data_IF_231168494511
#
_entry.id   IF_231168494511
#
_cell.length_a   1.000
_cell.length_b   1.000
_cell.length_c   1.000
_cell.angle_alpha   90.00
_cell.angle_beta   90.00
_cell.angle_gamma   90.00
#
_symmetry.space_group_name_H-M   'P 1'
#
loop_
_entity.id
_entity.type
_entity.pdbx_description
1 polymer ?
#
# COMPACT_ATOMS: atom_id res chain seq x y z
N UNK A 1 -43.95 -20.92 -21.30
CA UNK A 1 -44.46 -19.82 -21.12
C UNK A 1 -44.04 -19.27 -19.56
N UNK A 2 -42.65 -18.92 -18.71
CA UNK A 2 -42.41 -18.58 -17.81
C UNK A 2 -42.21 -17.31 -17.68
N UNK A 3 -43.09 -16.77 -17.42
CA UNK A 3 -43.34 -15.18 -17.08
C UNK A 3 -42.73 -15.06 -15.83
N UNK A 4 -41.50 -13.26 -16.41
CA UNK A 4 -40.58 -12.69 -15.30
C UNK A 4 -41.20 -12.48 -13.90
N UNK A 5 -41.28 -13.17 -13.48
CA UNK A 5 -41.55 -12.63 -12.00
C UNK A 5 -40.46 -12.13 -11.41
N UNK A 6 -41.08 -10.39 -10.97
CA UNK A 6 -39.97 -9.41 -10.48
C UNK A 6 -40.18 -9.67 -8.98
N UNK A 7 -39.01 -10.25 -8.29
CA UNK A 7 -38.80 -10.27 -7.14
C UNK A 7 -38.78 -9.25 -6.18
N UNK A 8 -39.82 -8.06 -5.97
CA UNK A 8 -39.40 -7.08 -5.04
C UNK A 8 -38.91 -7.58 -4.16
N UNK A 9 -37.38 -7.78 -3.66
CA UNK A 9 -37.17 -7.54 -2.43
C UNK A 9 -37.18 -6.10 -1.66
N UNK A 10 -37.94 -6.29 -0.60
CA UNK A 10 -38.26 -5.47 0.64
C UNK A 10 -37.74 -5.59 1.35
N UNK A 11 -36.10 -4.72 1.72
CA UNK A 11 -35.15 -5.51 2.92
C UNK A 11 -36.16 -3.76 3.90
N UNK A 12 -36.51 -4.43 4.75
CA UNK A 12 -36.29 -3.21 5.91
C UNK A 12 -35.75 -2.37 5.95
N UNK A 13 -35.78 -1.14 6.45
CA UNK A 13 -34.90 0.10 6.99
C UNK A 13 -33.43 -0.72 7.47
N UNK A 14 -33.68 -1.64 8.93
CA UNK A 14 -33.36 -1.87 9.60
C UNK A 14 -32.13 -2.89 8.81
N UNK A 15 -32.89 -3.80 7.95
CA UNK A 15 -32.06 -5.02 7.63
C UNK A 15 -30.79 -4.35 6.21
N UNK A 16 -31.33 -2.91 5.74
CA UNK A 16 -30.74 -2.39 4.84
C UNK A 16 -29.61 -1.56 5.40
N UNK A 17 -29.90 -1.11 6.42
CA UNK A 17 -28.78 -0.37 7.55
C UNK A 17 -27.51 -1.68 8.05
N UNK A 18 -27.99 -2.47 8.35
CA UNK A 18 -27.08 -4.05 8.69
C UNK A 18 -26.40 -4.25 7.95
N UNK A 19 -26.76 -4.56 6.48
CA UNK A 19 -25.89 -4.70 5.09
C UNK A 19 -25.09 -3.97 5.09
N UNK A 20 -25.45 -2.75 5.06
CA UNK A 20 -24.51 -1.34 4.28
C UNK A 20 -23.08 -1.04 5.69
N UNK A 21 -23.54 -1.66 7.10
CA UNK A 21 -22.63 -1.53 8.05
C UNK A 21 -21.35 -3.24 7.54
N UNK A 22 -21.97 -3.99 6.87
CA UNK A 22 -21.35 -5.03 7.78
C UNK A 22 -20.75 -4.94 5.56
N UNK A 23 -20.79 -3.95 4.90
CA UNK A 23 -20.27 -4.03 3.81
C UNK A 23 -18.83 -2.74 4.30
N UNK A 24 -19.48 -2.01 4.65
CA UNK A 24 -18.30 -0.95 5.24
C UNK A 24 -17.10 -1.81 6.07
N UNK A 25 -17.47 -2.59 6.98
CA UNK A 25 -16.77 -3.16 7.74
C UNK A 25 -15.85 -4.21 6.61
N UNK A 26 -16.66 -4.99 5.92
CA UNK A 26 -15.67 -5.97 5.10
C UNK A 26 -14.93 -5.04 3.69
N UNK A 27 -15.28 -3.84 3.50
CA UNK A 27 -14.75 -3.08 2.88
C UNK A 27 -13.23 -2.64 3.61
N UNK A 28 -13.53 -2.07 4.95
CA UNK A 28 -12.15 -1.50 5.69
C UNK A 28 -11.54 -3.14 6.18
N UNK A 29 -12.15 -4.24 6.41
CA UNK A 29 -11.08 -5.16 6.33
C UNK A 29 -10.48 -5.55 5.66
N UNK A 30 -10.74 -5.55 4.13
CA UNK A 30 -10.01 -6.00 2.84
C UNK A 30 -8.85 -4.81 2.70
N UNK A 31 -9.48 -3.67 2.91
CA UNK A 31 -8.22 -2.38 2.75
C UNK A 31 -7.21 -2.39 3.83
N UNK A 32 -7.46 -3.11 5.21
CA UNK A 32 -6.31 -2.95 6.14
C UNK A 32 -5.49 -4.87 6.07
N UNK A 33 -6.26 -6.02 5.66
CA UNK A 33 -6.15 -7.23 5.16
C UNK A 33 -5.50 -7.31 4.13
N UNK A 34 -5.73 -6.83 3.14
CA UNK A 34 -4.59 -7.35 1.79
C UNK A 34 -3.61 -6.68 1.91
N UNK A 35 -3.52 -5.32 2.09
CA UNK A 35 -1.86 -4.91 2.26
C UNK A 35 -0.99 -5.55 3.45
N UNK A 36 -1.83 -5.58 4.58
CA UNK A 36 -1.17 -6.75 5.37
C UNK A 36 -0.54 -8.55 5.02
N UNK A 37 -1.57 -9.12 4.69
CA UNK A 37 -1.09 -10.16 3.72
C UNK A 37 0.30 -10.02 2.98
N UNK A 38 -0.25 -9.19 1.73
CA UNK A 38 0.49 -8.59 1.05
C UNK A 38 2.29 -8.39 1.33
N UNK A 39 2.33 -7.66 2.23
CA UNK A 39 3.21 -7.33 3.32
C UNK A 39 4.11 -8.15 3.71
N UNK A 40 3.02 -9.16 4.37
CA UNK A 40 3.64 -10.77 5.42
C UNK A 40 4.07 -11.62 4.27
N UNK A 41 3.04 -11.88 3.30
CA UNK A 41 3.74 -12.32 2.14
C UNK A 41 5.30 -12.02 1.60
N UNK A 42 5.71 -11.22 1.17
CA UNK A 42 6.65 -10.15 0.82
C UNK A 42 7.78 -10.43 1.22
N UNK A 43 7.58 -10.05 2.80
CA UNK A 43 8.14 -10.54 3.93
C UNK A 43 8.81 -12.04 4.24
N UNK A 44 8.17 -12.96 3.64
CA UNK A 44 8.40 -14.25 4.22
C UNK A 44 9.04 -14.60 3.05
N UNK A 45 8.91 -14.31 1.51
CA UNK A 45 9.60 -14.17 0.70
C UNK A 45 11.03 -13.74 0.75
N UNK A 46 11.16 -12.41 1.21
CA UNK A 46 12.57 -11.93 1.42
C UNK A 46 13.16 -12.59 3.06
N UNK A 47 12.62 -13.41 3.68
CA UNK A 47 13.09 -14.56 4.95
C UNK A 47 13.67 -15.75 3.83
N UNK A 48 13.42 -16.08 3.02
CA UNK A 48 13.76 -17.51 2.33
C UNK A 48 14.91 -16.97 2.15
N UNK A 49 15.59 -15.42 1.71
CA UNK A 49 16.88 -14.90 1.27
C UNK A 49 17.64 -14.68 2.04
N UNK A 50 16.88 -14.86 3.23
CA UNK A 50 18.01 -14.18 4.49
C UNK A 50 17.82 -12.62 4.12
N UNK A 51 16.88 -11.80 3.52
CA UNK A 51 16.90 -10.43 3.58
C UNK A 51 16.18 -9.63 4.24
N UNK A 52 15.50 -10.66 5.29
CA UNK A 52 14.31 -10.07 6.34
C UNK A 52 14.06 -10.63 7.29
N UNK A 53 13.45 -10.59 8.56
CA UNK A 53 13.63 -11.63 9.73
C UNK A 53 12.18 -10.72 10.66
N UNK A 54 11.67 -10.99 11.02
CA UNK A 54 10.14 -10.94 11.80
C UNK A 54 10.44 -11.89 13.01
N UNK A 55 9.86 -11.66 13.94
CA UNK A 55 10.03 -11.97 15.41
C UNK A 55 8.56 -12.04 16.06
N UNK A 56 7.46 -12.99 15.60
CA UNK A 56 6.00 -13.31 16.30
C UNK A 56 6.24 -12.99 17.49
N UNK A 57 4.96 -12.16 18.08
CA UNK A 57 4.56 -12.33 19.44
C UNK A 57 3.81 -13.73 19.55
N UNK A 58 3.46 -13.95 20.93
CA UNK A 58 2.52 -15.24 21.51
C UNK A 58 1.26 -14.77 21.27
N UNK A 59 0.76 -13.66 21.60
CA UNK A 59 -0.17 -12.83 21.93
C UNK A 59 -0.63 -12.16 20.36
N UNK A 60 -1.42 -12.92 19.86
CA UNK A 60 -2.23 -12.31 18.29
C UNK A 60 -2.48 -11.09 18.13
N UNK A 61 -2.62 -10.13 19.43
CA UNK A 61 -3.30 -8.44 19.09
C UNK A 61 -2.08 -7.48 19.19
N UNK A 62 -0.82 -8.26 20.26
CA UNK A 62 0.37 -7.41 20.13
C UNK A 62 1.14 -7.35 18.43
N UNK A 63 0.77 -8.71 17.59
CA UNK A 63 1.53 -8.69 16.68
C UNK A 63 0.56 -7.87 15.73
N UNK A 64 -1.07 -7.37 15.83
CA UNK A 64 -1.80 -6.76 14.79
C UNK A 64 -1.64 -5.13 15.11
N UNK A 65 -0.90 -4.83 16.38
CA UNK A 65 -1.07 -3.79 16.88
C UNK A 65 0.49 -2.72 16.34
N UNK A 66 1.39 -4.10 16.72
CA UNK A 66 2.69 -3.90 16.43
C UNK A 66 3.25 -3.75 14.95
N UNK A 67 2.93 -4.56 14.56
CA UNK A 67 3.12 -4.65 12.95
C UNK A 67 1.90 -3.79 11.83
N UNK A 68 0.73 -3.40 12.47
CA UNK A 68 -0.15 -2.43 11.92
C UNK A 68 0.18 -1.06 12.46
N UNK A 69 0.89 -1.15 13.32
CA UNK A 69 2.01 0.41 13.38
C UNK A 69 2.95 0.48 12.53
N UNK A 70 3.78 -0.91 11.93
CA UNK A 70 4.76 -0.76 11.53
C UNK A 70 4.69 -0.45 9.82
N UNK A 71 3.43 -0.79 9.03
CA UNK A 71 2.71 -0.74 8.17
C UNK A 71 2.26 0.78 8.14
N UNK A 72 1.39 0.93 8.89
CA UNK A 72 1.07 2.47 9.13
C UNK A 72 1.74 3.74 9.00
N UNK A 73 3.25 3.29 9.56
CA UNK A 73 4.13 4.50 9.24
C UNK A 73 5.36 4.54 8.06
N UNK A 74 4.94 3.24 7.83
CA UNK A 74 5.71 2.67 5.79
C UNK A 74 4.87 3.75 5.07
N UNK A 75 3.38 3.42 5.08
CA UNK A 75 2.83 3.98 4.04
C UNK A 75 2.58 6.23 4.28
N UNK A 76 2.84 6.06 5.78
CA UNK A 76 2.76 7.66 6.18
C UNK A 76 4.18 8.39 5.76
N UNK A 77 5.11 7.38 5.69
CA UNK A 77 6.37 7.95 5.26
C UNK A 77 6.78 8.15 3.45
N UNK A 78 6.10 6.96 2.98
CA UNK A 78 5.60 6.77 0.99
C UNK A 78 4.87 8.23 0.84
N UNK A 79 4.24 8.72 1.64
CA UNK A 79 3.14 9.71 1.40
C UNK A 79 3.67 11.20 1.81
N UNK A 80 4.66 10.74 2.38
CA UNK A 80 5.27 12.66 2.68
C UNK A 80 6.47 12.56 1.56
N UNK A 81 7.16 11.72 1.75
CA UNK A 81 8.06 11.30 -0.02
C UNK A 81 7.73 11.98 -0.69
N UNK A 82 6.36 11.19 -1.40
CA UNK A 82 6.06 12.05 -3.06
C UNK A 82 5.29 12.72 -2.42
N UNK A 83 5.15 13.23 -1.46
CA UNK A 83 4.62 15.13 -0.86
C UNK A 83 5.57 16.03 -1.56
N UNK A 84 6.71 15.73 -0.66
CA UNK A 84 7.79 16.41 -1.07
C UNK A 84 8.11 16.43 -2.77
N UNK A 85 8.19 15.41 -3.32
CA UNK A 85 8.88 15.30 -4.87
C UNK A 85 7.83 16.13 -5.42
N UNK A 86 6.59 15.91 -5.20
CA UNK A 86 5.63 16.67 -5.98
C UNK A 86 5.83 17.92 -6.02
N UNK A 87 6.40 18.84 -4.63
CA UNK A 87 6.49 20.24 -4.31
C UNK A 87 8.00 20.90 -4.82
N UNK A 88 8.76 19.42 -5.23
CA UNK A 88 9.79 19.82 -5.90
C UNK A 88 9.79 20.14 -7.23
N UNK A 89 9.14 19.22 -7.89
CA UNK A 89 8.70 19.09 -9.44
C UNK A 89 7.82 20.53 -9.87
N UNK A 90 7.13 20.73 -8.38
CA UNK A 90 6.22 22.31 -9.23
C UNK A 90 7.01 23.51 -8.46
N UNK A 91 7.87 23.58 -7.98
CA UNK A 91 8.98 24.10 -7.57
C UNK A 91 10.01 24.69 -8.45
N UNK A 92 10.43 23.56 -9.40
CA UNK A 92 11.61 23.68 -10.51
C UNK A 92 10.49 23.76 -11.89
N UNK A 93 9.21 23.82 -12.10
CA UNK A 93 8.66 24.11 -12.64
C UNK A 93 8.75 22.66 -14.26
N UNK A 94 9.18 21.52 -13.68
CA UNK A 94 9.76 20.63 -13.84
C UNK A 94 8.11 20.25 -14.67
N UNK A 95 8.19 19.76 -16.68
CA UNK A 95 7.42 18.83 -17.30
C UNK A 95 7.38 17.74 -17.20
N UNK A 96 6.48 17.06 -16.46
CA UNK A 96 6.50 15.91 -16.20
C UNK A 96 6.74 14.87 -17.32
N UNK A 97 7.73 14.76 -17.56
CA UNK A 97 8.08 13.92 -18.60
C UNK A 97 8.53 12.43 -18.25
N UNK A 98 8.27 11.36 -19.06
CA UNK A 98 9.06 9.62 -18.97
C UNK A 98 10.22 9.48 -18.32
N UNK A 99 11.40 10.41 -18.74
CA UNK A 99 12.60 10.64 -18.06
C UNK A 99 12.64 10.87 -16.78
N UNK A 100 11.64 12.05 -16.45
CA UNK A 100 11.75 12.78 -15.05
C UNK A 100 10.84 12.25 -13.81
N UNK A 101 9.72 11.40 -14.13
CA UNK A 101 8.92 10.47 -13.78
C UNK A 101 10.13 9.13 -13.21
N UNK A 102 11.27 8.90 -14.25
CA UNK A 102 11.83 7.28 -13.73
C UNK A 102 12.80 8.44 -12.72
N UNK A 103 13.62 9.16 -13.14
CA UNK A 103 14.60 9.59 -12.40
C UNK A 103 13.93 10.08 -11.02
N UNK A 104 12.73 10.71 -10.71
CA UNK A 104 11.93 10.81 -9.11
C UNK A 104 12.15 9.84 -8.69
N UNK A 105 10.98 8.51 -9.64
CA UNK A 105 10.74 7.42 -8.57
C UNK A 105 12.05 6.55 -8.34
N UNK A 106 13.48 6.55 -9.06
CA UNK A 106 14.40 6.28 -8.71
C UNK A 106 15.44 6.39 -7.23
N UNK A 107 15.19 8.07 -7.00
CA UNK A 107 15.56 9.31 -5.89
C UNK A 107 14.70 8.84 -4.84
N UNK A 108 13.08 8.63 -4.75
CA UNK A 108 11.97 8.62 -3.91
C UNK A 108 12.56 6.98 -3.71
N UNK A 109 12.73 6.40 -4.08
CA UNK A 109 12.86 4.79 -3.91
C UNK A 109 14.27 4.66 -2.97
N UNK A 110 15.07 5.38 -3.32
CA UNK A 110 17.24 5.47 -2.16
C UNK A 110 16.36 6.07 -1.00
N UNK A 111 15.58 7.38 -1.14
CA UNK A 111 15.43 8.08 0.17
C UNK A 111 14.42 7.27 1.10
N UNK A 112 13.20 6.67 0.65
CA UNK A 112 12.38 5.72 1.47
C UNK A 112 13.28 4.68 2.08
N UNK A 113 14.05 3.97 1.25
CA UNK A 113 14.81 2.93 1.57
C UNK A 113 15.63 3.77 2.94
N UNK A 114 16.77 4.47 2.70
CA UNK A 114 17.45 4.92 3.96
C UNK A 114 16.56 5.17 4.90
N UNK A 115 15.55 6.34 5.05
CA UNK A 115 14.66 6.46 5.82
C UNK A 115 13.94 5.54 6.72
N UNK A 116 13.56 4.58 5.41
CA UNK A 116 12.88 3.26 6.84
C UNK A 116 14.41 2.41 7.24
N UNK A 117 14.99 2.30 6.83
CA UNK A 117 16.36 1.50 7.54
C UNK A 117 16.16 2.09 8.61
N UNK A 118 16.85 3.38 8.37
CA UNK A 118 17.55 3.95 9.45
C UNK A 118 16.57 4.95 10.76
N UNK A 119 15.41 4.70 10.54
CA UNK A 119 14.51 5.11 11.23
C UNK A 119 13.36 4.04 11.43
N UNK A 120 12.69 3.74 10.70
CA UNK A 120 11.86 2.66 10.79
C UNK A 120 11.92 1.68 11.37
N UNK A 121 13.00 0.57 10.88
CA UNK A 121 13.50 -0.64 10.94
C UNK A 121 14.28 -0.46 12.63
N UNK A 122 15.18 0.63 12.70
CA UNK A 122 15.72 0.59 13.55
C UNK A 122 14.79 0.89 14.95
N UNK A 123 13.40 1.37 14.58
CA UNK A 123 12.74 2.18 16.07
C UNK A 123 11.92 0.39 16.08
N UNK A 124 12.23 -0.69 15.61
CA UNK A 124 11.10 -1.82 16.13
C UNK A 124 12.19 -2.66 16.21
N UNK A 125 11.74 -3.53 17.68
CA UNK A 125 13.38 -4.81 18.16
C UNK A 125 13.02 -5.52 17.58
N UNK A 126 11.94 -6.14 16.77
CA UNK A 126 11.46 -7.49 16.30
C UNK A 126 11.60 -7.60 14.71
N UNK A 127 11.94 -6.61 14.12
CA UNK A 127 11.93 -6.69 12.58
C UNK A 127 13.65 -6.10 12.20
N UNK A 128 14.02 -7.08 11.40
CA UNK A 128 15.41 -6.42 10.86
C UNK A 128 15.46 -6.78 8.84
N UNK A 129 15.77 -6.23 8.72
CA UNK A 129 15.65 -5.60 7.21
C UNK A 129 17.18 -5.67 6.69
N UNK A 130 17.46 -6.48 5.64
CA UNK A 130 18.69 -5.90 5.33
C UNK A 130 18.60 -4.91 4.24
N UNK A 131 19.75 -4.06 4.11
CA UNK A 131 19.86 -2.81 3.15
C UNK A 131 19.23 -3.22 1.53
N UNK A 132 19.48 -4.40 1.16
CA UNK A 132 18.83 -5.29 -0.01
C UNK A 132 17.59 -5.25 -0.07
N UNK A 133 17.25 -5.83 0.87
CA UNK A 133 15.84 -6.43 1.18
C UNK A 133 14.79 -4.99 1.22
N UNK A 134 15.38 -3.91 2.27
CA UNK A 134 14.57 -2.66 2.13
C UNK A 134 14.52 -1.89 0.46
N UNK A 135 15.51 -1.79 -0.13
CA UNK A 135 15.41 -1.76 -1.91
C UNK A 135 14.34 -2.39 -2.25
N UNK A 136 14.90 -3.65 -2.34
CA UNK A 136 13.86 -4.58 -2.90
C UNK A 136 12.09 -4.19 -2.42
N UNK A 137 11.93 -3.99 -1.55
CA UNK A 137 10.52 -3.78 -0.65
C UNK A 137 9.63 -2.56 -1.55
N UNK A 138 11.09 -1.32 -1.48
CA UNK A 138 10.24 0.12 -2.08
C UNK A 138 10.00 -0.19 -3.53
N UNK A 139 11.11 -0.89 -4.43
CA UNK A 139 10.56 -0.96 -5.49
C UNK A 139 9.43 -1.65 -6.11
N UNK A 140 9.08 -3.01 -5.20
CA UNK A 140 7.92 -3.56 -5.21
C UNK A 140 6.51 -2.60 -4.89
N UNK A 141 6.47 -1.64 -3.85
CA UNK A 141 5.58 -1.15 -3.20
C UNK A 141 5.70 0.16 -4.56
N UNK A 142 6.65 1.01 -5.31
CA UNK A 142 6.40 1.81 -6.07
C UNK A 142 5.96 1.13 -7.46
N UNK A 143 5.96 0.24 -7.70
CA UNK A 143 5.56 -1.01 -8.57
C UNK A 143 4.22 -1.24 -8.20
N UNK A 144 3.69 -2.04 -7.38
CA UNK A 144 2.26 -1.49 -7.05
C UNK A 144 1.46 -0.58 -7.18
N UNK A 145 2.32 0.77 -6.80
CA UNK A 145 1.38 1.96 -6.77
C UNK A 145 1.37 2.36 -8.31
N UNK A 146 2.46 2.42 -9.09
CA UNK A 146 2.35 2.71 -10.63
C UNK A 146 1.50 1.85 -11.22
N UNK A 147 1.09 0.86 -10.97
CA UNK A 147 -0.15 -0.18 -11.47
C UNK A 147 -1.07 0.16 -11.35
N UNK A 148 -1.36 0.27 -10.34
CA UNK A 148 -2.90 0.91 -9.49
C UNK A 148 -3.22 2.57 -10.24
N UNK A 149 -2.30 3.51 -10.03
CA UNK A 149 -2.20 4.50 -10.32
C UNK A 149 -2.18 4.66 -12.30
N UNK A 150 -2.28 4.05 -13.02
CA UNK A 150 -2.09 3.95 -14.15
C UNK A 150 -3.05 4.21 -14.86
N UNK A 151 -3.79 5.61 -15.07
CA UNK A 151 -5.17 5.65 -15.70
C UNK A 151 -4.46 5.70 -17.40
N UNK A 152 -5.55 4.54 -18.40
CA UNK A 152 -5.51 4.23 -19.09
C UNK A 152 -5.69 5.97 -20.42
N UNK A 153 -4.37 6.18 -21.03
CA UNK A 153 -4.27 7.09 -21.46
C UNK A 153 -6.15 7.76 -22.37
N UNK A 154 -6.83 8.68 -22.38
CA UNK A 154 -8.01 8.79 -23.25
C UNK A 154 -7.76 8.80 -24.67
N UNK A 155 -8.25 7.58 -24.99
CA UNK A 155 -8.57 7.78 -26.56
C UNK A 155 -8.91 8.87 -27.10
N UNK A 156 -7.73 9.86 -28.10
CA UNK A 156 -8.06 11.52 -28.35
C UNK A 156 -9.15 10.72 -29.58
N UNK A 157 -10.32 11.18 -29.48
CA UNK A 157 -11.46 11.04 -30.40
C UNK A 157 -10.81 12.08 -31.57
N UNK A 158 -10.17 11.59 -31.96
CA UNK A 158 -10.30 11.65 -33.64
C UNK A 158 -12.00 11.96 -34.22
N UNK A 159 -11.80 13.72 -33.70
CA UNK A 159 -13.10 14.81 -34.77
C UNK A 159 -12.56 14.89 -35.96
#
# INVERSE_FOLDING_TARGET
MFKNRKIKIRVSGWSALLILIMILILGLFLVVTVPLFGFFGLYNLLAKYDLASIQIFEQWYRNGLYYGWFLLLIAAMMFIVDFINLFVVASFNLLWSKPVAVISYAIQTAVCAILFKSLIVMSFSRIDVTWTGSIIIFVLLYIIVAVFSYEKPEQAKNE
#
